data_IF_508153210760
#
_entry.id   IF_508153210760
#
_cell.length_a   1.000
_cell.length_b   1.000
_cell.length_c   1.000
_cell.angle_alpha   90.00
_cell.angle_beta   90.00
_cell.angle_gamma   90.00
#
_symmetry.space_group_name_H-M   'P 1'
#
loop_
_entity.id
_entity.type
_entity.pdbx_description
1 polymer ?
#
# COMPACT_ATOMS: atom_id res chain seq x y z
N UNK A 1 -18.61 50.14 75.22
CA UNK A 1 -19.32 49.27 75.51
C UNK A 1 -19.03 48.59 74.13
N UNK A 2 -17.97 47.81 73.63
CA UNK A 2 -17.98 46.67 73.80
C UNK A 2 -18.89 45.52 73.14
N UNK A 3 -18.48 45.26 71.79
CA UNK A 3 -18.28 43.75 71.11
C UNK A 3 -18.61 43.79 69.64
N UNK A 4 -17.05 43.28 69.63
CA UNK A 4 -17.33 42.55 68.24
C UNK A 4 -18.05 41.05 68.56
N UNK A 5 -18.53 40.24 67.81
CA UNK A 5 -17.82 39.05 66.75
C UNK A 5 -18.16 38.83 65.94
N UNK A 6 -17.10 38.17 65.17
CA UNK A 6 -16.87 36.97 63.55
C UNK A 6 -18.62 36.56 62.98
N UNK A 7 -18.92 36.50 61.59
CA UNK A 7 -18.97 35.09 61.02
C UNK A 7 -19.78 34.93 60.64
N UNK A 8 -19.49 34.67 59.13
CA UNK A 8 -20.42 34.53 57.60
C UNK A 8 -20.21 34.70 56.78
N UNK A 9 -19.59 33.68 56.01
CA UNK A 9 -19.14 33.21 54.52
C UNK A 9 -20.44 32.93 53.90
N UNK A 10 -20.38 33.75 52.55
CA UNK A 10 -20.99 33.45 51.51
C UNK A 10 -20.32 32.85 50.70
N UNK A 11 -20.90 31.47 50.17
CA UNK A 11 -20.35 30.74 48.86
C UNK A 11 -20.91 30.94 47.94
N UNK A 12 -20.27 31.53 46.92
CA UNK A 12 -20.55 31.52 45.68
C UNK A 12 -20.37 30.24 44.89
N UNK A 13 -20.89 29.96 44.36
CA UNK A 13 -21.34 28.88 43.05
C UNK A 13 -20.82 29.26 41.95
N UNK A 14 -19.99 28.41 41.53
CA UNK A 14 -19.17 28.59 39.99
C UNK A 14 -19.46 27.32 39.71
N UNK A 15 -20.72 26.95 38.68
CA UNK A 15 -20.90 25.70 38.08
C UNK A 15 -19.62 25.16 37.38
N UNK A 16 -19.58 23.79 37.42
CA UNK A 16 -18.34 23.23 36.61
C UNK A 16 -18.60 23.14 35.09
N UNK A 17 -18.41 23.52 34.04
CA UNK A 17 -18.57 22.54 32.84
C UNK A 17 -17.54 21.78 32.83
N UNK A 18 -17.72 21.04 33.00
CA UNK A 18 -16.78 19.14 32.60
C UNK A 18 -16.78 18.88 30.99
N UNK A 19 -16.37 19.47 30.34
CA UNK A 19 -16.68 19.06 29.12
C UNK A 19 -15.72 17.75 28.81
N UNK A 20 -17.13 16.50 28.65
CA UNK A 20 -16.14 14.95 28.75
C UNK A 20 -15.77 14.99 27.43
N UNK A 21 -14.60 15.61 27.33
CA UNK A 21 -13.82 15.08 25.52
C UNK A 21 -13.73 13.43 25.39
N UNK A 22 -14.65 12.99 25.24
CA UNK A 22 -14.68 11.38 24.90
C UNK A 22 -13.69 10.96 23.71
N UNK A 23 -12.37 10.27 23.92
CA UNK A 23 -12.41 10.20 22.68
C UNK A 23 -12.83 9.10 21.48
N UNK A 24 -13.33 9.99 20.72
CA UNK A 24 -14.30 9.13 19.14
C UNK A 24 -13.05 8.26 19.00
N UNK A 25 -13.15 6.37 18.92
CA UNK A 25 -12.33 5.85 18.48
C UNK A 25 -13.46 5.81 17.19
N UNK A 26 -12.71 6.17 15.82
CA UNK A 26 -13.52 6.16 14.73
C UNK A 26 -12.78 4.32 14.47
N UNK A 27 -14.06 3.63 14.84
CA UNK A 27 -14.23 2.86 14.51
C UNK A 27 -14.84 2.75 12.76
N UNK A 28 -14.54 2.14 12.06
CA UNK A 28 -14.71 2.51 10.80
C UNK A 28 -16.22 1.49 11.31
N UNK A 29 -17.05 2.34 10.45
CA UNK A 29 -18.48 1.26 10.42
C UNK A 29 -18.57 0.65 9.58
N UNK A 30 -18.90 -0.57 9.51
CA UNK A 30 -19.03 -1.97 8.62
C UNK A 30 -19.69 -1.32 7.26
N UNK A 31 -18.91 -1.11 6.29
CA UNK A 31 -19.87 -0.89 4.78
C UNK A 31 -21.20 -1.66 4.60
N UNK A 32 -22.37 -0.98 4.23
CA UNK A 32 -23.25 -1.78 3.32
C UNK A 32 -23.14 -3.12 2.83
N UNK A 33 -22.24 -2.80 1.93
CA UNK A 33 -22.03 -3.92 0.98
C UNK A 33 -21.46 -5.13 1.72
N UNK A 34 -21.03 -5.31 2.95
CA UNK A 34 -20.62 -6.78 3.83
C UNK A 34 -21.70 -7.59 4.18
N UNK A 35 -22.92 -7.28 3.61
CA UNK A 35 -23.69 -8.38 4.39
C UNK A 35 -23.33 -10.30 3.66
N UNK A 36 -23.85 -10.90 4.47
CA UNK A 36 -23.66 -12.86 4.33
C UNK A 36 -24.58 -13.18 3.61
N UNK A 37 -24.42 -13.41 1.98
CA UNK A 37 -24.75 -13.88 0.91
C UNK A 37 -24.68 -13.36 -0.36
N UNK A 38 -24.42 -11.80 -0.21
CA UNK A 38 -24.15 -11.12 -1.35
C UNK A 38 -23.17 -11.61 -2.73
N UNK A 39 -23.34 -11.18 -3.73
CA UNK A 39 -21.98 -11.64 -5.07
C UNK A 39 -21.03 -11.49 -4.69
N UNK A 40 -19.68 -12.16 -5.20
CA UNK A 40 -18.88 -11.56 -4.98
C UNK A 40 -18.32 -10.17 -5.75
N UNK A 41 -17.37 -9.87 -4.76
CA UNK A 41 -17.51 -7.94 -5.61
C UNK A 41 -16.14 -8.16 -6.55
N UNK A 42 -16.87 -7.10 -7.52
CA UNK A 42 -15.89 -7.06 -8.65
C UNK A 42 -14.68 -6.30 -7.93
N UNK A 43 -13.59 -5.85 -8.75
CA UNK A 43 -12.46 -5.17 -8.93
C UNK A 43 -12.48 -3.87 -8.96
N UNK A 44 -12.33 -3.16 -7.92
CA UNK A 44 -12.50 -1.63 -7.60
C UNK A 44 -11.35 -1.04 -8.91
N UNK A 45 -11.72 -0.07 -9.81
CA UNK A 45 -9.90 0.19 -10.27
C UNK A 45 -10.19 1.49 -9.72
N UNK A 46 -8.75 2.42 -9.89
CA UNK A 46 -8.26 3.51 -8.79
C UNK A 46 -9.70 4.53 -8.70
N UNK A 47 -9.77 5.45 -8.00
CA UNK A 47 -10.38 6.45 -8.21
C UNK A 47 -9.77 7.61 -8.63
N UNK A 48 -10.27 8.05 -10.23
CA UNK A 48 -9.69 8.93 -10.78
C UNK A 48 -8.93 8.39 -11.89
N UNK A 49 -8.51 6.90 -11.85
CA UNK A 49 -8.08 6.24 -12.94
C UNK A 49 -8.86 7.22 -14.73
N UNK A 50 -7.68 7.18 -15.18
CA UNK A 50 -7.83 7.88 -16.32
C UNK A 50 -8.21 7.19 -17.92
N UNK A 51 -9.80 7.11 -18.62
CA UNK A 51 -9.85 6.15 -19.58
C UNK A 51 -9.01 6.25 -20.31
N UNK A 52 -8.32 5.32 -21.38
CA UNK A 52 -7.55 5.21 -22.33
C UNK A 52 -7.94 4.45 -23.27
N UNK A 53 -7.43 4.06 -24.18
CA UNK A 53 -7.86 2.83 -25.27
C UNK A 53 -6.44 3.25 -26.25
N UNK A 54 -5.65 1.59 -25.35
CA UNK A 54 -4.59 0.73 -26.32
C UNK A 54 -4.90 0.59 -27.85
N UNK A 55 -4.11 1.05 -28.80
CA UNK A 55 -4.16 1.14 -30.35
C UNK A 55 -4.10 -0.23 -31.17
N UNK A 56 -4.18 -0.58 -31.89
CA UNK A 56 -4.03 -1.76 -32.40
C UNK A 56 -2.86 -1.53 -33.33
N UNK A 57 -2.08 -0.70 -33.29
CA UNK A 57 -1.02 -0.64 -34.70
C UNK A 57 0.20 0.00 -33.31
N UNK A 58 1.63 -0.43 -33.40
CA UNK A 58 2.68 0.31 -32.90
C UNK A 58 2.84 1.67 -32.74
N UNK A 59 2.58 2.48 -33.68
CA UNK A 59 2.62 3.52 -34.01
C UNK A 59 1.43 4.69 -33.16
N UNK A 60 0.76 4.23 -33.35
CA UNK A 60 -0.70 4.85 -32.42
C UNK A 60 -1.05 4.89 -31.17
N UNK A 61 -0.49 4.20 -30.40
CA UNK A 61 -0.18 3.68 -28.95
C UNK A 61 -0.59 5.15 -28.17
N UNK A 62 -1.78 5.51 -27.50
CA UNK A 62 -1.29 6.57 -26.24
C UNK A 62 -0.39 6.58 -25.43
N UNK A 63 0.14 7.95 -25.23
CA UNK A 63 0.89 7.60 -23.90
C UNK A 63 0.86 7.45 -22.81
N UNK A 64 1.73 7.06 -21.77
CA UNK A 64 1.17 6.39 -20.41
C UNK A 64 1.95 7.52 -19.65
N UNK A 65 1.42 8.42 -19.05
CA UNK A 65 2.09 8.97 -17.88
C UNK A 65 2.84 8.42 -17.05
N UNK A 66 3.90 8.75 -16.13
CA UNK A 66 4.15 8.15 -15.51
C UNK A 66 3.08 8.60 -14.22
N UNK A 67 3.34 7.81 -12.93
CA UNK A 67 2.44 7.90 -11.59
C UNK A 67 0.81 8.12 -11.57
N UNK A 68 0.54 7.82 -13.02
CA UNK A 68 -1.14 8.09 -13.51
C UNK A 68 -1.20 6.45 -13.31
N UNK A 69 -2.81 6.49 -13.20
CA UNK A 69 -3.37 5.03 -13.00
C UNK A 69 -4.40 5.33 -14.60
N UNK A 70 -4.50 3.98 -15.57
CA UNK A 70 -5.32 4.30 -16.92
C UNK A 70 -6.03 3.07 -16.95
N UNK A 71 -7.61 3.25 -17.18
CA UNK A 71 -8.65 2.11 -17.15
C UNK A 71 -8.43 2.14 -18.93
N UNK A 72 -8.73 0.58 -19.40
CA UNK A 72 -9.28 0.42 -20.55
C UNK A 72 -9.67 -1.05 -20.36
N UNK A 73 -10.09 -2.18 -21.36
CA UNK A 73 -10.58 -2.88 -21.72
C UNK A 73 -9.89 -3.72 -22.37
N UNK A 74 -9.58 -5.16 -22.35
CA UNK A 74 -9.24 -6.20 -24.19
C UNK A 74 -9.93 -7.15 -23.54
N UNK A 75 -10.62 -7.80 -25.03
CA UNK A 75 -11.51 -8.90 -25.43
C UNK A 75 -10.21 -9.95 -25.79
N UNK A 76 -10.49 -11.24 -25.77
CA UNK A 76 -9.39 -12.38 -26.37
C UNK A 76 -8.89 -12.27 -27.48
N UNK A 77 -7.91 -12.19 -27.85
CA UNK A 77 -7.05 -12.48 -29.15
C UNK A 77 -6.76 -11.33 -29.30
N UNK A 78 -6.74 -9.92 -28.33
CA UNK A 78 -6.41 -8.48 -28.20
C UNK A 78 -5.45 -8.58 -28.26
N UNK A 79 -4.17 -7.57 -29.08
CA UNK A 79 -3.19 -7.25 -28.82
C UNK A 79 -3.80 -5.35 -28.81
N UNK A 80 -2.64 -4.40 -28.02
CA UNK A 80 -2.88 -3.34 -27.26
C UNK A 80 -1.87 -2.79 -27.22
N UNK A 81 -1.55 -1.43 -27.87
CA UNK A 81 -0.39 -1.00 -27.84
C UNK A 81 0.00 0.77 -27.15
N UNK A 82 0.63 0.62 -26.07
CA UNK A 82 0.59 2.14 -25.67
C UNK A 82 2.04 2.38 -24.94
N UNK A 83 2.31 3.92 -25.37
CA UNK A 83 3.45 4.54 -25.37
C UNK A 83 4.06 4.78 -24.03
N UNK A 84 5.01 5.28 -23.53
CA UNK A 84 5.80 5.15 -22.24
C UNK A 84 7.48 6.28 -22.80
N UNK A 85 7.24 7.13 -21.93
CA UNK A 85 8.88 8.31 -22.29
C UNK A 85 9.26 7.79 -21.28
N UNK A 86 10.86 6.88 -21.06
CA UNK A 86 11.59 6.73 -20.27
C UNK A 86 12.68 7.81 -20.61
N UNK A 87 13.09 7.94 -19.67
CA UNK A 87 14.79 8.37 -19.45
C UNK A 87 15.81 7.38 -19.26
N UNK A 88 17.33 7.69 -18.74
CA UNK A 88 18.37 6.99 -19.36
C UNK A 88 18.91 6.73 -17.92
N UNK A 89 18.30 7.14 -16.85
CA UNK A 89 18.70 6.94 -15.46
C UNK A 89 17.95 6.01 -14.34
N UNK A 90 16.24 6.42 -14.69
CA UNK A 90 15.70 5.58 -14.01
C UNK A 90 15.08 4.01 -14.25
N UNK A 91 14.94 2.92 -13.32
CA UNK A 91 14.24 1.78 -13.35
C UNK A 91 13.20 2.12 -14.09
N UNK A 92 12.38 1.17 -14.89
CA UNK A 92 11.06 1.58 -15.54
C UNK A 92 10.01 0.26 -15.38
N UNK A 93 8.90 0.04 -14.55
CA UNK A 93 8.12 -1.01 -14.44
C UNK A 93 7.00 -0.41 -14.68
N UNK A 94 6.16 -0.70 -16.35
CA UNK A 94 4.73 -0.94 -16.65
C UNK A 94 3.86 -2.22 -16.20
N UNK A 95 3.11 -1.77 -15.56
CA UNK A 95 2.34 -2.86 -14.76
C UNK A 95 0.70 -3.20 -15.46
N UNK A 96 0.48 -4.13 -15.82
CA UNK A 96 -1.66 -4.07 -15.96
C UNK A 96 -1.93 -4.88 -15.47
N UNK A 97 -2.80 -4.66 -14.92
CA UNK A 97 -4.06 -5.93 -13.95
C UNK A 97 -4.84 -6.29 -14.80
N UNK A 98 -5.39 -7.31 -15.40
CA UNK A 98 -6.50 -7.78 -15.81
C UNK A 98 -7.67 -8.09 -14.84
N UNK A 99 -8.41 -7.54 -14.74
CA UNK A 99 -9.60 -7.92 -13.77
C UNK A 99 -11.22 -8.12 -14.12
N UNK A 100 -11.59 -9.69 -14.58
CA UNK A 100 -12.82 -10.29 -15.22
C UNK A 100 -13.39 -10.03 -14.24
N UNK A 101 -14.97 -9.82 -13.94
CA UNK A 101 -16.10 -9.79 -13.34
C UNK A 101 -16.09 -11.43 -12.33
N UNK A 102 -16.51 -11.42 -11.31
CA UNK A 102 -16.43 -12.64 -10.36
C UNK A 102 -17.02 -13.97 -10.81
N UNK A 103 -16.75 -14.78 -10.81
CA UNK A 103 -17.51 -15.88 -11.60
C UNK A 103 -17.25 -16.15 -13.48
N UNK A 104 -16.57 -14.88 -13.69
CA UNK A 104 -16.28 -15.23 -15.25
C UNK A 104 -15.25 -16.58 -15.46
N UNK A 105 -16.04 -17.04 -16.53
CA UNK A 105 -15.01 -18.90 -17.02
C UNK A 105 -13.78 -18.40 -17.55
N UNK A 106 -13.08 -19.20 -17.27
CA UNK A 106 -11.72 -18.89 -18.15
C UNK A 106 -10.81 -20.34 -18.49
N UNK A 107 -9.90 -20.30 -19.72
CA UNK A 107 -9.24 -21.28 -19.89
C UNK A 107 -7.88 -21.33 -18.27
N UNK A 108 -6.90 -22.34 -18.01
CA UNK A 108 -5.96 -22.42 -17.61
C UNK A 108 -4.73 -21.73 -18.11
N UNK A 109 -4.78 -21.22 -19.54
CA UNK A 109 -3.95 -20.45 -20.32
C UNK A 109 -4.13 -19.15 -20.06
N UNK A 110 -5.39 -18.84 -20.17
CA UNK A 110 -6.56 -17.33 -20.32
C UNK A 110 -5.88 -16.19 -19.49
N UNK A 111 -5.06 -14.98 -19.80
CA UNK A 111 -4.57 -14.26 -19.31
C UNK A 111 -4.53 -12.96 -20.45
N UNK A 112 -3.16 -12.74 -19.64
CA UNK A 112 -2.34 -11.34 -20.01
C UNK A 112 -0.73 -11.47 -20.34
N UNK A 113 -0.15 -11.11 -21.69
CA UNK A 113 1.23 -11.10 -21.64
C UNK A 113 1.74 -10.12 -22.22
N UNK A 114 2.39 -9.16 -21.24
CA UNK A 114 3.10 -7.26 -20.66
C UNK A 114 4.53 -7.63 -21.49
N UNK A 115 4.68 -6.73 -22.43
CA UNK A 115 6.21 -6.41 -23.50
C UNK A 115 6.66 -5.02 -23.28
N UNK A 116 7.65 -4.62 -23.14
CA UNK A 116 8.49 -3.19 -23.24
C UNK A 116 9.14 -3.36 -24.25
N UNK A 117 8.90 -2.76 -25.46
CA UNK A 117 10.45 -2.80 -26.27
C UNK A 117 10.65 -1.03 -26.78
N UNK A 118 11.77 -0.99 -27.12
CA UNK A 118 12.47 0.28 -27.80
C UNK A 118 11.60 0.00 -29.44
N UNK A 119 12.09 1.36 -30.01
CA UNK A 119 11.87 1.91 -31.26
C UNK A 119 11.92 1.04 -32.29
N UNK A 120 13.47 0.09 -32.23
CA UNK A 120 13.52 -0.33 -33.15
C UNK A 120 13.07 -2.07 -32.98
N UNK A 121 12.27 -2.34 -31.87
CA UNK A 121 11.93 -3.79 -31.83
C UNK A 121 12.78 -4.33 -30.69
N UNK A 122 13.53 -3.93 -30.12
CA UNK A 122 14.41 -4.83 -29.31
C UNK A 122 13.45 -4.90 -27.70
N UNK A 123 13.59 -6.03 -27.38
CA UNK A 123 12.60 -5.93 -25.74
C UNK A 123 13.83 -5.78 -24.91
N UNK A 124 13.06 -4.90 -23.75
CA UNK A 124 13.76 -4.41 -22.89
C UNK A 124 14.27 -5.34 -21.57
N UNK A 125 13.13 -6.78 -21.63
CA UNK A 125 13.60 -7.33 -20.46
C UNK A 125 13.17 -8.35 -21.01
N UNK A 126 12.11 -9.44 -19.67
CA UNK A 126 10.99 -10.31 -19.80
C UNK A 126 9.90 -9.74 -20.46
N UNK A 127 9.20 -10.50 -21.16
CA UNK A 127 8.12 -10.64 -21.47
C UNK A 127 6.54 -11.72 -20.56
N UNK A 128 6.71 -11.23 -19.34
CA UNK A 128 6.16 -12.31 -18.35
C UNK A 128 4.53 -12.06 -18.94
N UNK A 129 3.83 -13.32 -18.81
CA UNK A 129 2.62 -13.98 -18.93
C UNK A 129 2.13 -13.88 -17.28
N UNK A 130 1.04 -13.34 -17.13
CA UNK A 130 0.11 -13.95 -16.46
C UNK A 130 -0.98 -14.95 -16.69
N UNK A 131 -1.41 -15.97 -15.92
CA UNK A 131 -2.52 -16.40 -16.35
C UNK A 131 -3.41 -16.84 -14.86
N UNK A 132 -4.74 -17.39 -15.31
CA UNK A 132 -5.95 -17.66 -14.59
C UNK A 132 -5.47 -18.72 -13.13
N UNK A 133 -4.66 -19.54 -14.26
CA UNK A 133 -4.28 -20.96 -13.50
C UNK A 133 -5.55 -21.81 -13.28
N UNK A 134 -6.96 -21.53 -13.64
CA UNK A 134 -7.75 -22.34 -13.56
C UNK A 134 -9.40 -22.23 -14.24
N UNK A 135 -10.57 -22.73 -13.93
CA UNK A 135 -11.52 -22.60 -15.03
C UNK A 135 -12.48 -21.73 -14.81
N UNK A 136 -11.95 -20.61 -13.68
CA UNK A 136 -12.84 -19.47 -13.45
C UNK A 136 -11.32 -18.30 -13.03
N UNK A 137 -11.88 -17.12 -13.68
CA UNK A 137 -11.01 -15.87 -13.89
C UNK A 137 -11.07 -15.10 -12.69
N UNK A 138 -10.00 -14.49 -12.52
CA UNK A 138 -9.60 -13.83 -10.96
C UNK A 138 -8.86 -12.69 -11.55
N UNK A 139 -8.60 -11.57 -10.47
CA UNK A 139 -7.76 -10.67 -10.47
C UNK A 139 -6.46 -11.08 -10.88
N UNK A 140 -5.68 -11.14 -11.81
CA UNK A 140 -4.12 -11.14 -12.39
C UNK A 140 -3.49 -9.71 -12.29
N UNK A 141 -2.02 -10.01 -12.32
CA UNK A 141 -1.55 -8.77 -12.82
C UNK A 141 -0.20 -9.59 -12.93
N UNK A 142 0.40 -8.54 -13.99
CA UNK A 142 2.07 -8.29 -14.65
C UNK A 142 2.36 -7.19 -15.25
N UNK A 143 3.85 -7.04 -14.39
CA UNK A 143 4.60 -5.67 -15.06
C UNK A 143 5.50 -6.43 -16.20
N UNK A 144 5.86 -5.28 -17.69
CA UNK A 144 7.59 -5.69 -18.17
C UNK A 144 8.07 -4.53 -17.55
N UNK A 145 9.52 -4.27 -17.27
CA UNK A 145 10.50 -3.52 -16.98
C UNK A 145 11.53 -3.67 -17.93
N UNK A 146 11.95 -2.72 -17.55
CA UNK A 146 13.48 -1.99 -18.22
C UNK A 146 14.17 -1.50 -16.88
N UNK A 147 15.62 -2.09 -16.77
CA UNK A 147 16.45 -2.27 -16.07
C UNK A 147 18.02 -1.12 -16.51
N UNK A 148 18.30 -0.03 -15.44
CA UNK A 148 19.32 1.08 -16.23
C UNK A 148 20.18 0.24 -15.49
N UNK A 149 21.65 -0.34 -16.01
CA UNK A 149 23.07 -1.06 -15.64
C UNK A 149 24.09 -0.50 -16.55
N UNK A 150 24.29 -1.17 -17.84
CA UNK A 150 25.43 -0.78 -18.76
C UNK A 150 25.22 -1.03 -19.64
N UNK A 151 25.68 -0.51 -21.00
CA UNK A 151 25.61 -0.71 -22.36
C UNK A 151 25.24 -2.48 -23.04
N UNK A 152 25.76 -3.50 -22.15
CA UNK A 152 25.81 -4.77 -22.96
C UNK A 152 23.77 -4.51 -22.34
N UNK A 153 23.08 -4.01 -21.39
CA UNK A 153 21.64 -4.63 -21.38
C UNK A 153 20.91 -4.05 -21.91
N UNK A 154 19.76 -3.85 -22.97
CA UNK A 154 19.29 -3.36 -23.70
C UNK A 154 18.71 -2.04 -23.03
N UNK A 155 17.82 -1.69 -23.90
CA UNK A 155 17.08 -0.24 -23.45
C UNK A 155 17.74 1.18 -22.55
N UNK A 156 19.31 1.12 -22.90
CA UNK A 156 19.69 2.06 -21.79
C UNK A 156 19.63 3.38 -22.29
N UNK A 157 19.13 3.95 -23.58
CA UNK A 157 18.83 5.30 -23.86
C UNK A 157 17.82 6.19 -23.43
N UNK A 158 17.60 7.49 -23.02
CA UNK A 158 16.20 8.06 -23.15
C UNK A 158 15.37 7.82 -24.37
N UNK A 159 13.86 7.88 -24.24
CA UNK A 159 13.21 8.25 -25.50
C UNK A 159 11.85 7.73 -25.21
N UNK A 160 11.56 7.74 -26.37
CA UNK A 160 9.73 6.59 -26.60
C UNK A 160 9.95 5.24 -26.37
N UNK A 161 9.25 4.34 -25.94
CA UNK A 161 9.38 2.76 -25.89
C UNK A 161 7.73 2.43 -25.62
N UNK A 162 7.55 1.36 -26.37
CA UNK A 162 6.55 0.60 -26.35
C UNK A 162 5.94 -0.55 -25.92
N UNK A 163 4.76 -0.20 -24.81
CA UNK A 163 4.35 -0.69 -23.87
C UNK A 163 3.17 -1.77 -24.53
N UNK A 164 3.31 -3.19 -24.42
CA UNK A 164 2.31 -3.78 -25.12
C UNK A 164 1.32 -4.62 -24.34
N UNK A 165 0.19 -4.96 -24.42
CA UNK A 165 -0.66 -5.62 -23.63
C UNK A 165 -1.68 -6.63 -24.96
N UNK A 166 -0.96 -7.69 -24.40
CA UNK A 166 -1.64 -9.20 -25.36
C UNK A 166 -2.42 -9.81 -24.17
N UNK A 167 -3.73 -10.42 -24.83
CA UNK A 167 -4.33 -11.97 -24.78
C UNK A 167 -3.65 -12.73 -24.85
N UNK A 168 -3.40 -13.43 -23.49
CA UNK A 168 -2.18 -14.91 -23.66
C UNK A 168 -3.70 -15.83 -23.67
N UNK A 169 -3.17 -16.97 -24.33
CA UNK A 169 -4.24 -18.21 -24.59
C UNK A 169 -5.38 -18.56 -25.55
N UNK A 170 -6.18 -19.12 -25.44
CA UNK A 170 -6.49 -20.02 -26.73
C UNK A 170 -8.09 -19.28 -27.20
N UNK A 171 -8.04 -18.36 -26.13
CA UNK A 171 -9.50 -17.58 -26.49
C UNK A 171 -10.94 -18.39 -26.26
N UNK A 172 -10.63 -19.34 -25.03
CA UNK A 172 -11.68 -19.70 -24.88
C UNK A 172 -12.44 -19.08 -23.67
N UNK A 173 -12.09 -18.42 -23.14
CA UNK A 173 -13.38 -17.05 -22.40
C UNK A 173 -14.32 -16.59 -23.31
N UNK A 174 -14.38 -17.12 -24.69
CA UNK A 174 -15.20 -16.20 -25.30
C UNK A 174 -15.25 -14.79 -26.19
N UNK A 175 -15.67 -13.87 -26.57
CA UNK A 175 -15.78 -12.56 -27.00
C UNK A 175 -16.08 -11.72 -25.84
N UNK A 176 -15.89 -12.02 -24.27
CA UNK A 176 -15.99 -10.86 -23.85
C UNK A 176 -14.61 -9.64 -23.13
N UNK A 177 -15.08 -8.54 -23.32
CA UNK A 177 -14.20 -7.23 -23.30
C UNK A 177 -14.04 -7.29 -21.27
N UNK A 178 -12.76 -7.32 -20.88
CA UNK A 178 -12.40 -7.16 -19.26
C UNK A 178 -12.18 -5.94 -19.19
N UNK A 179 -12.03 -5.17 -17.99
CA UNK A 179 -11.44 -4.08 -17.35
C UNK A 179 -10.02 -4.69 -17.60
N UNK A 180 -8.87 -3.84 -17.79
CA UNK A 180 -7.49 -3.53 -17.07
C UNK A 180 -7.66 -2.50 -17.19
N UNK A 181 -6.18 -2.02 -15.76
CA UNK A 181 -6.00 -0.90 -14.63
C UNK A 181 -4.45 -1.08 -15.26
N UNK A 182 -4.43 0.24 -16.18
CA UNK A 182 -2.53 0.13 -16.00
C UNK A 182 -1.65 1.30 -15.63
N UNK A 183 -0.42 1.31 -15.06
CA UNK A 183 0.29 1.92 -14.44
C UNK A 183 1.81 1.86 -14.87
N UNK A 184 2.38 3.07 -14.72
CA UNK A 184 3.80 3.24 -14.95
C UNK A 184 4.84 4.26 -14.12
N UNK A 185 5.75 3.02 -13.11
CA UNK A 185 6.19 3.62 -11.80
C UNK A 185 7.87 3.33 -12.59
N UNK A 186 8.63 4.55 -11.95
CA UNK A 186 9.81 4.63 -12.43
C UNK A 186 11.08 4.82 -10.83
N UNK A 187 11.76 3.73 -11.16
CA UNK A 187 12.88 3.98 -9.44
C UNK A 187 13.70 5.01 -10.42
N UNK A 188 14.31 5.64 -9.09
CA UNK A 188 14.97 6.60 -9.46
C UNK A 188 16.40 5.89 -9.58
N UNK A 189 17.36 5.90 -10.39
CA UNK A 189 19.02 5.38 -10.39
C UNK A 189 19.71 5.51 -8.93
N UNK A 190 21.28 4.91 -9.16
CA UNK A 190 22.02 5.40 -7.62
C UNK A 190 22.17 6.84 -8.10
N UNK A 191 22.65 7.34 -6.90
CA UNK A 191 24.22 8.31 -7.06
C UNK A 191 25.15 8.20 -7.84
N UNK A 192 25.73 8.54 -8.84
CA UNK A 192 27.06 8.56 -9.61
C UNK A 192 28.35 8.11 -8.57
N UNK A 193 28.66 7.27 -8.76
CA UNK A 193 29.77 6.78 -8.22
C UNK A 193 29.18 5.98 -6.95
N UNK A 194 28.46 5.90 -6.48
CA UNK A 194 27.64 5.12 -5.50
C UNK A 194 27.75 3.36 -5.84
N UNK A 195 28.64 2.48 -4.58
CA UNK A 195 28.41 1.50 -4.73
C UNK A 195 27.06 0.67 -5.05
N UNK A 196 27.42 -0.80 -6.10
CA UNK A 196 26.13 -1.12 -6.23
C UNK A 196 26.11 -1.68 -4.79
N UNK A 197 24.57 -2.10 -4.18
CA UNK A 197 24.53 -3.11 -2.90
C UNK A 197 24.84 -4.39 -3.93
N UNK A 198 25.25 -5.09 -2.51
CA UNK A 198 25.00 -6.88 -2.82
C UNK A 198 23.58 -7.09 -2.03
N UNK A 199 23.45 -8.33 -3.04
CA UNK A 199 22.22 -9.28 -2.70
C UNK A 199 22.56 -9.70 -1.75
N UNK A 200 21.14 -10.27 -0.86
CA UNK A 200 21.22 -11.28 0.56
C UNK A 200 21.71 -12.96 -0.15
N UNK A 201 22.99 -13.51 0.45
CA UNK A 201 23.29 -14.80 -0.18
C UNK A 201 22.63 -15.64 0.80
N UNK A 202 22.18 -15.20 1.84
CA UNK A 202 21.59 -16.53 2.51
C UNK A 202 20.19 -16.03 3.50
N UNK A 203 18.92 -16.66 3.66
CA UNK A 203 17.67 -16.45 4.42
C UNK A 203 17.15 -17.19 4.63
N UNK A 204 15.90 -16.95 5.84
CA UNK A 204 15.22 -18.11 6.70
C UNK A 204 14.21 -18.54 5.22
N UNK A 205 14.12 -19.93 5.49
CA UNK A 205 12.63 -20.71 4.95
C UNK A 205 11.49 -20.53 6.24
N UNK A 206 12.02 -20.82 7.07
CA UNK A 206 11.31 -21.03 8.14
C UNK A 206 10.79 -19.70 8.65
N UNK A 207 9.08 -19.69 8.64
CA UNK A 207 8.46 -18.60 9.16
C UNK A 207 8.64 -18.02 10.40
N UNK A 208 8.52 -16.98 11.06
CA UNK A 208 8.63 -16.57 12.82
C UNK A 208 7.49 -17.35 13.42
N UNK A 209 7.73 -17.21 14.94
CA UNK A 209 6.51 -18.13 15.55
C UNK A 209 5.58 -16.91 15.52
N UNK A 210 4.41 -17.57 15.66
CA UNK A 210 3.40 -16.80 15.44
C UNK A 210 2.92 -15.27 16.60
N UNK A 211 3.89 -14.11 16.48
CA UNK A 211 3.29 -12.81 17.55
C UNK A 211 2.18 -13.49 18.14
N UNK A 212 1.98 -14.02 19.46
CA UNK A 212 0.93 -14.60 20.89
C UNK A 212 0.19 -13.15 20.42
N UNK A 213 -1.26 -13.71 20.17
CA UNK A 213 -2.75 -12.71 20.17
C UNK A 213 -3.33 -13.10 19.79
N UNK A 214 -4.84 -12.53 20.23
CA UNK A 214 -5.97 -13.28 19.44
C UNK A 214 -6.01 -12.63 17.85
N UNK A 215 -6.75 -13.10 16.66
CA UNK A 215 -6.50 -12.63 15.42
C UNK A 215 -7.46 -11.34 15.34
N UNK A 216 -6.85 -10.46 14.93
CA UNK A 216 -7.65 -9.03 14.69
C UNK A 216 -9.23 -8.83 13.46
N UNK A 217 -9.90 -8.73 13.55
CA UNK A 217 -10.52 -8.27 11.79
C UNK A 217 -10.46 -7.40 11.42
N UNK A 218 -10.20 -7.68 10.28
CA UNK A 218 -9.75 -6.99 9.03
C UNK A 218 -11.10 -7.23 7.84
N UNK A 219 -11.51 -6.27 6.72
CA UNK A 219 -11.97 -6.61 5.76
C UNK A 219 -11.24 -6.30 4.33
N UNK A 220 -10.67 -7.29 3.62
CA UNK A 220 -9.61 -6.78 2.50
C UNK A 220 -10.92 -6.16 1.72
N UNK A 221 -9.43 -5.18 0.36
CA UNK A 221 -10.35 -4.78 -0.39
C UNK A 221 -10.51 -5.53 -1.65
N UNK A 222 -11.45 -5.06 -2.62
CA UNK A 222 -11.39 -5.57 -3.67
C UNK A 222 -10.64 -5.41 -5.10
N UNK A 223 -9.46 -5.32 -4.51
CA UNK A 223 -8.39 -4.78 -5.65
C UNK A 223 -6.94 -4.24 -4.57
N UNK A 224 -5.84 -3.86 -5.99
CA UNK A 224 -4.68 -3.31 -5.56
C UNK A 224 -4.71 -1.29 -4.71
N UNK A 225 -6.07 -1.13 -5.22
CA UNK A 225 -6.25 0.54 -4.74
C UNK A 225 -7.19 1.07 -3.70
N UNK A 226 -7.69 -0.54 -3.07
CA UNK A 226 -8.28 -0.49 -2.00
C UNK A 226 -7.82 -1.80 -0.80
N UNK A 227 -6.46 -2.21 -1.05
CA UNK A 227 -6.02 -3.16 -0.55
C UNK A 227 -6.10 -2.88 0.94
N UNK A 228 -6.43 -3.47 1.92
CA UNK A 228 -6.46 -3.23 3.43
C UNK A 228 -4.97 -3.07 4.13
N UNK A 229 -4.45 -1.93 4.42
CA UNK A 229 -3.12 -2.35 4.89
C UNK A 229 -3.14 -3.40 6.31
N UNK A 230 -2.20 -3.99 6.53
CA UNK A 230 -1.67 -5.05 7.41
C UNK A 230 -0.52 -5.06 8.03
N UNK A 231 -0.48 -5.19 9.13
CA UNK A 231 0.99 -5.60 9.77
C UNK A 231 1.28 -6.77 10.66
N UNK A 232 2.21 -6.74 10.59
CA UNK A 232 2.93 -8.27 11.14
C UNK A 232 1.52 -8.44 12.27
N UNK A 233 1.43 -10.25 12.53
CA UNK A 233 0.41 -10.27 13.49
C UNK A 233 -1.16 -11.48 12.73
N UNK A 234 -2.02 -11.67 12.89
CA UNK A 234 -2.66 -12.74 12.56
C UNK A 234 -4.42 -11.54 12.33
N UNK A 235 -5.10 -12.15 11.36
CA UNK A 235 -5.95 -11.12 10.78
C UNK A 235 -6.77 -11.95 10.41
N UNK A 236 -8.45 -12.11 10.96
CA UNK A 236 -9.63 -12.14 10.38
C UNK A 236 -10.16 -11.97 9.80
N UNK A 237 -11.11 -12.23 8.28
CA UNK A 237 -11.86 -12.18 7.41
C UNK A 237 -12.86 -12.89 7.18
N UNK A 238 -13.79 -12.73 6.54
CA UNK A 238 -14.50 -13.86 5.80
C UNK A 238 -14.33 -13.59 4.38
N UNK A 239 -14.48 -14.94 3.28
CA UNK A 239 -14.27 -14.70 1.91
C UNK A 239 -15.39 -15.49 1.48
N UNK A 240 -16.63 -14.82 0.60
CA UNK A 240 -17.06 -15.59 -0.14
C UNK A 240 -16.72 -16.07 -1.52
N UNK A 241 -17.51 -17.28 -2.21
CA UNK A 241 -17.31 -18.07 -3.21
C UNK A 241 -16.81 -17.02 -4.44
N UNK A 242 -15.43 -17.24 -5.15
CA UNK A 242 -15.27 -16.61 -6.20
C UNK A 242 -14.66 -15.03 -5.86
N UNK A 243 -14.55 -14.86 -4.64
CA UNK A 243 -13.99 -13.33 -4.04
C UNK A 243 -12.56 -13.80 -4.03
N UNK A 244 -11.87 -12.28 -4.25
CA UNK A 244 -10.48 -12.23 -3.99
C UNK A 244 -10.18 -10.96 -3.18
N UNK A 245 -9.93 -11.08 -2.08
CA UNK A 245 -9.63 -10.18 -0.89
C UNK A 245 -8.21 -9.55 -1.37
N UNK A 246 -8.14 -8.27 -0.80
CA UNK A 246 -7.00 -7.95 -0.90
C UNK A 246 -6.48 -7.36 0.02
N UNK A 247 -5.05 -6.98 0.77
CA UNK A 247 -4.46 -6.73 2.09
C UNK A 247 -3.33 -6.14 0.96
N UNK A 248 -2.45 -5.38 1.72
CA UNK A 248 -0.76 -4.59 1.67
C UNK A 248 -0.34 -4.68 2.89
N UNK A 249 0.91 -5.58 2.58
CA UNK A 249 1.72 -5.48 3.71
C UNK A 249 2.77 -4.25 3.47
N UNK A 250 3.55 -3.48 4.45
CA UNK A 250 4.69 -2.67 4.70
C UNK A 250 5.74 -3.66 4.60
N UNK A 251 6.63 -3.60 3.38
CA UNK A 251 7.81 -4.54 3.13
C UNK A 251 9.25 -3.47 3.23
N UNK A 252 10.36 -3.05 3.96
CA UNK A 252 11.32 -2.16 4.28
C UNK A 252 12.65 -3.06 3.86
N UNK A 253 13.23 -2.75 3.21
CA UNK A 253 14.92 -3.41 3.07
C UNK A 253 14.69 -3.75 4.43
N UNK A 254 15.94 -4.92 3.77
CA UNK A 254 16.19 -6.00 4.56
C UNK A 254 15.02 -6.57 4.99
N UNK A 255 14.28 -7.22 5.02
CA UNK A 255 13.09 -7.71 5.83
C UNK A 255 12.25 -9.02 4.63
N UNK A 256 11.94 -9.58 5.16
CA UNK A 256 11.16 -10.53 4.02
C UNK A 256 9.93 -10.94 5.02
N UNK A 257 9.19 -11.26 4.24
CA UNK A 257 7.70 -11.87 4.14
C UNK A 257 7.31 -13.26 4.49
N UNK A 258 6.23 -13.53 5.55
CA UNK A 258 6.11 -14.58 5.62
C UNK A 258 4.00 -14.34 5.15
N UNK A 259 3.62 -15.28 4.67
CA UNK A 259 2.65 -15.46 4.52
C UNK A 259 1.70 -16.88 5.00
N UNK A 260 0.74 -16.92 5.71
CA UNK A 260 -0.08 -17.96 5.84
C UNK A 260 -1.50 -17.98 5.68
N UNK A 261 -2.24 -17.81 4.61
CA UNK A 261 -3.70 -17.98 4.25
C UNK A 261 -3.97 -19.49 5.20
N UNK A 262 -5.28 -19.37 5.80
CA UNK A 262 -6.01 -20.20 6.76
C UNK A 262 -7.77 -20.56 6.44
N UNK A 263 -8.29 -21.55 5.25
CA UNK A 263 -9.79 -21.41 6.09
C UNK A 263 -10.34 -22.21 6.74
N UNK A 264 -11.09 -22.19 7.58
CA UNK A 264 -12.20 -22.42 8.78
C UNK A 264 -12.97 -23.86 7.90
N UNK A 265 -13.28 -24.62 8.46
CA UNK A 265 -14.24 -25.42 8.10
C UNK A 265 -15.27 -24.69 7.67
N UNK A 266 -16.11 -24.91 6.43
CA UNK A 266 -17.43 -25.09 5.88
C UNK A 266 -18.42 -25.01 6.89
N UNK A 267 -19.47 -24.31 6.40
CA UNK A 267 -20.53 -24.35 7.45
C UNK A 267 -21.82 -25.19 6.51
N UNK A 268 -21.45 -25.61 5.65
CA UNK A 268 -22.40 -26.43 4.77
C UNK A 268 -22.11 -27.31 4.53
N UNK A 269 -23.31 -29.00 5.03
CA UNK A 269 -23.21 -30.26 4.98
C UNK A 269 -23.02 -30.37 3.27
N UNK A 270 -23.10 -30.19 2.63
CA UNK A 270 -23.08 -30.38 1.17
C UNK A 270 -21.71 -30.54 0.75
N UNK A 271 -21.17 -32.13 0.61
CA UNK A 271 -19.60 -32.43 -0.10
C UNK A 271 -19.83 -31.90 -1.48
N UNK A 272 -18.00 -31.45 -1.56
CA UNK A 272 -17.43 -30.72 -2.55
C UNK A 272 -16.18 -31.04 -2.37
N UNK A 273 -15.53 -30.98 -3.43
CA UNK A 273 -14.02 -30.56 -3.66
C UNK A 273 -13.58 -29.75 -4.68
N UNK A 274 -12.51 -29.02 -4.50
CA UNK A 274 -12.01 -28.35 -5.62
C UNK A 274 -10.38 -27.67 -5.01
N UNK A 275 -9.38 -28.58 -6.85
CA UNK A 275 -8.34 -28.76 -6.13
C UNK A 275 -7.61 -27.62 -6.00
N UNK A 276 -8.23 -25.97 -6.39
CA UNK A 276 -7.71 -24.50 -6.53
C UNK A 276 -8.29 -23.73 -4.98
N UNK A 277 -8.84 -24.55 -3.77
CA UNK A 277 -10.22 -24.45 -2.86
C UNK A 277 -9.56 -23.05 -2.39
N UNK A 278 -8.46 -22.20 -1.96
CA UNK A 278 -7.38 -21.69 -1.16
C UNK A 278 -6.18 -21.28 -2.01
N UNK A 279 -6.30 -20.01 -2.62
CA UNK A 279 -5.38 -19.47 -3.38
C UNK A 279 -4.71 -18.26 -3.12
N UNK A 280 -3.30 -17.92 -2.68
CA UNK A 280 -2.75 -17.27 -1.80
C UNK A 280 -1.78 -16.89 -2.80
N UNK A 281 -1.99 -15.37 -3.42
CA UNK A 281 -0.79 -14.82 -4.66
C UNK A 281 -0.08 -13.90 -3.72
N UNK A 282 1.01 -13.47 -4.18
CA UNK A 282 1.94 -12.20 -3.84
C UNK A 282 2.46 -11.28 -4.96
N UNK A 283 2.00 -9.88 -4.93
CA UNK A 283 2.34 -8.96 -5.84
C UNK A 283 3.38 -7.96 -5.06
N UNK A 284 4.92 -7.65 -5.82
CA UNK A 284 5.30 -6.45 -5.11
C UNK A 284 4.67 -5.19 -5.39
N UNK A 285 5.58 -3.83 -5.04
CA UNK A 285 5.35 -2.47 -4.94
C UNK A 285 4.83 -2.25 -6.57
N UNK A 286 5.22 -2.53 -7.59
CA UNK A 286 4.97 -2.33 -9.06
C UNK A 286 4.06 -3.20 -9.54
N UNK A 287 3.32 -4.15 -8.37
CA UNK A 287 2.12 -4.94 -9.22
C UNK A 287 2.98 -6.18 -10.06
N UNK A 288 4.01 -6.67 -9.78
CA UNK A 288 4.84 -7.71 -10.40
C UNK A 288 4.09 -9.24 -9.37
N UNK A 289 4.14 -10.12 -10.20
CA UNK A 289 3.81 -11.11 -9.44
C UNK A 289 5.33 -11.92 -7.98
N UNK A 290 5.06 -11.81 -7.12
CA UNK A 290 6.56 -12.50 -6.68
C UNK A 290 6.33 -14.03 -6.07
N UNK A 291 5.07 -14.84 -5.74
CA UNK A 291 4.62 -15.95 -5.77
C UNK A 291 3.02 -16.42 -5.94
N UNK A 292 3.07 -17.59 -6.60
CA UNK A 292 1.49 -17.96 -6.46
C UNK A 292 1.71 -19.25 -5.92
N UNK A 293 0.73 -19.42 -4.99
CA UNK A 293 0.43 -20.47 -4.37
C UNK A 293 -1.23 -21.17 -4.05
N UNK A 294 -1.48 -22.46 -4.49
CA UNK A 294 -3.39 -22.73 -3.79
C UNK A 294 -2.93 -24.23 -2.87
N UNK A 295 -3.57 -24.51 -2.41
CA UNK A 295 -4.23 -26.12 -1.77
C UNK A 295 -5.58 -26.08 -2.26
N UNK A 296 -5.92 -27.74 -2.44
CA UNK A 296 -7.02 -27.82 -2.50
C UNK A 296 -7.93 -27.49 -1.18
N UNK A 297 -9.52 -27.93 -1.43
CA UNK A 297 -10.40 -27.69 -0.24
C UNK A 297 -11.95 -28.47 -0.49
N UNK A 298 -12.00 -29.43 1.08
CA UNK A 298 -13.05 -30.39 1.48
C UNK A 298 -14.15 -29.85 2.06
N UNK A 299 -13.93 -28.53 2.80
CA UNK A 299 -14.75 -27.97 3.65
C UNK A 299 -14.02 -28.22 5.07
N UNK A 300 -12.90 -28.98 5.40
CA UNK A 300 -12.05 -29.33 6.10
C UNK A 300 -10.93 -28.25 6.11
N UNK A 301 -10.64 -27.77 7.55
CA UNK A 301 -9.77 -26.50 7.71
C UNK A 301 -8.41 -27.03 6.85
N UNK A 302 -8.29 -25.66 5.99
CA UNK A 302 -6.66 -25.87 5.65
C UNK A 302 -6.41 -24.62 5.16
N UNK A 303 -4.78 -24.86 4.65
CA UNK A 303 -4.48 -23.90 4.43
C UNK A 303 -2.91 -23.56 3.47
N UNK A 304 -2.36 -22.42 3.11
CA UNK A 304 -1.16 -22.65 2.48
C UNK A 304 -0.58 -21.04 2.75
N UNK A 305 0.94 -21.98 2.65
CA UNK A 305 1.95 -20.72 3.65
C UNK A 305 3.05 -20.60 2.21
N UNK A 306 3.61 -18.70 2.30
CA UNK A 306 4.86 -18.67 1.46
C UNK A 306 5.51 -17.71 2.24
N UNK A 307 7.00 -17.68 1.75
CA UNK A 307 7.67 -16.97 2.26
C UNK A 307 8.37 -16.18 1.14
N UNK A 308 9.22 -15.33 1.79
CA UNK A 308 10.39 -14.48 1.06
C UNK A 308 11.50 -14.13 0.75
N UNK A 309 12.17 -13.96 0.08
CA UNK A 309 13.89 -13.64 -0.07
C UNK A 309 13.60 -12.30 0.66
N UNK A 310 14.58 -11.72 1.36
CA UNK A 310 14.51 -10.40 1.73
C UNK A 310 14.86 -9.58 1.05
N UNK A 311 13.79 -7.92 1.05
CA UNK A 311 13.68 -6.92 0.35
C UNK A 311 15.16 -6.22 -0.22
N UNK A 312 15.53 -6.28 -1.21
CA UNK A 312 16.94 -6.38 -1.61
C UNK A 312 17.01 -5.42 -2.80
N UNK A 313 17.41 -3.84 -2.86
CA UNK A 313 17.98 -2.88 -4.33
C UNK A 313 18.62 -4.64 -5.29
N UNK A 314 19.79 -5.25 -5.02
CA UNK A 314 20.73 -6.04 -5.80
C UNK A 314 19.90 -7.02 -6.27
N UNK A 315 18.50 -7.86 -5.67
CA UNK A 315 17.47 -8.85 -6.17
C UNK A 315 17.36 -8.69 -7.38
N UNK A 316 17.27 -6.94 -8.11
CA UNK A 316 16.56 -6.81 -9.56
C UNK A 316 17.57 -7.57 -10.61
N UNK A 317 18.80 -7.88 -9.95
CA UNK A 317 20.42 -8.35 -10.78
C UNK A 317 20.45 -9.56 -10.58
N UNK A 318 20.10 -10.12 -9.59
CA UNK A 318 20.11 -11.71 -9.58
C UNK A 318 19.50 -12.47 -11.05
N UNK A 319 20.62 -13.31 -10.79
CA UNK A 319 20.11 -14.92 -11.87
C UNK A 319 19.56 -15.70 -11.42
N UNK A 320 18.47 -15.81 -10.58
CA UNK A 320 17.84 -16.93 -9.96
C UNK A 320 16.07 -17.29 -9.71
N UNK A 321 15.56 -17.52 -8.92
CA UNK A 321 14.13 -17.53 -9.11
C UNK A 321 13.28 -16.37 -9.11
N UNK A 322 12.45 -16.12 -9.91
CA UNK A 322 11.86 -14.90 -10.27
C UNK A 322 11.16 -14.20 -9.40
N UNK A 323 10.91 -14.56 -8.04
CA UNK A 323 10.13 -14.40 -6.62
C UNK A 323 11.19 -13.98 -5.71
N UNK A 324 12.59 -14.10 -5.71
CA UNK A 324 13.85 -13.88 -5.16
C UNK A 324 13.96 -12.41 -6.07
N UNK A 325 13.70 -12.75 -7.45
CA UNK A 325 14.51 -11.42 -8.11
C UNK A 325 13.10 -9.79 -7.71
N UNK A 326 12.17 -10.63 -7.67
CA UNK A 326 10.81 -9.38 -7.51
C UNK A 326 10.30 -8.88 -6.12
N UNK A 327 11.61 -9.54 -5.21
CA UNK A 327 11.95 -8.97 -3.72
C UNK A 327 12.57 -7.67 -3.69
N UNK A 328 12.80 -7.07 -4.84
CA UNK A 328 13.82 -5.67 -5.33
C UNK A 328 13.06 -4.20 -4.47
N UNK A 329 12.24 -3.87 -4.00
CA UNK A 329 11.72 -3.13 -3.74
C UNK A 329 11.33 -2.89 -2.33
N UNK A 330 11.27 -1.86 -1.45
CA UNK A 330 11.21 -1.55 -0.19
C UNK A 330 9.57 -0.86 -0.63
N UNK A 331 8.20 -0.88 0.19
CA UNK A 331 7.12 -0.29 -0.01
C UNK A 331 5.73 -1.36 0.18
N UNK A 332 5.11 -1.12 -0.41
CA UNK A 332 3.81 -2.00 -0.35
C UNK A 332 3.57 -3.36 -1.20
N UNK A 333 3.87 -4.57 -0.71
CA UNK A 333 3.54 -5.83 -1.55
C UNK A 333 2.09 -6.06 -0.91
N UNK A 334 1.51 -6.16 -2.12
CA UNK A 334 -0.14 -6.84 -2.19
C UNK A 334 -0.26 -8.36 -1.64
N UNK A 335 -1.18 -8.60 -1.32
CA UNK A 335 -1.16 -10.01 -1.25
C UNK A 335 -2.99 -10.45 -1.58
N UNK A 336 -3.42 -11.00 -2.50
CA UNK A 336 -4.46 -11.53 -3.05
C UNK A 336 -4.86 -13.01 -2.18
N UNK A 337 -5.38 -12.91 -1.63
CA UNK A 337 -6.14 -14.61 -1.05
C UNK A 337 -7.45 -14.84 -1.85
N UNK A 338 -7.75 -15.69 -2.87
CA UNK A 338 -8.91 -16.10 -3.66
C UNK A 338 -9.53 -17.51 -3.12
N UNK A 339 -10.93 -17.64 -3.14
CA UNK A 339 -12.01 -18.47 -2.62
C UNK A 339 -12.50 -18.90 -4.10
N UNK A 340 -11.90 -20.00 -4.37
CA UNK A 340 -12.97 -21.22 -5.68
C UNK A 340 -14.30 -20.87 -5.55
N UNK A 341 -14.71 -20.30 -6.46
CA UNK A 341 -16.24 -20.46 -6.95
C UNK A 341 -17.33 -22.01 -6.55
N UNK A 342 -16.47 -22.93 -6.70
CA UNK A 342 -17.34 -24.26 -6.26
C UNK A 342 -17.27 -24.37 -4.68
N UNK A 343 -16.54 -23.71 -3.58
CA UNK A 343 -17.05 -23.50 -2.50
C UNK A 343 -18.18 -23.12 -2.14
N UNK A 344 -19.51 -23.56 -1.15
CA UNK A 344 -20.68 -23.60 -1.41
C UNK A 344 -21.16 -22.28 -0.57
N UNK A 345 -20.77 -21.80 0.04
CA UNK A 345 -20.90 -20.92 1.27
C UNK A 345 -19.08 -20.11 1.53
N UNK A 346 -19.82 -18.20 2.00
CA UNK A 346 -18.43 -17.79 2.90
C UNK A 346 -18.23 -18.77 3.76
N UNK A 347 -16.53 -18.73 3.92
CA UNK A 347 -15.91 -19.37 4.94
C UNK A 347 -15.18 -18.47 5.85
N UNK A 348 -15.30 -18.38 6.62
CA UNK A 348 -13.99 -17.60 7.74
C UNK A 348 -12.68 -17.77 7.35
N UNK A 349 -11.29 -16.82 7.58
CA UNK A 349 -10.52 -17.49 6.93
C UNK A 349 -9.31 -16.16 8.15
N UNK A 350 -8.20 -17.15 8.14
CA UNK A 350 -7.31 -16.17 8.59
C UNK A 350 -6.08 -15.80 7.90
N UNK A 351 -5.56 -14.87 7.93
CA UNK A 351 -4.25 -14.60 6.82
C UNK A 351 -3.12 -13.89 8.35
N UNK A 352 -2.43 -15.03 8.53
CA UNK A 352 -1.12 -14.43 9.35
C UNK A 352 -0.08 -13.87 8.84
N UNK A 353 0.71 -13.00 8.78
CA UNK A 353 1.39 -12.28 8.23
C UNK A 353 3.11 -11.98 9.41
N UNK A 354 3.99 -12.58 8.88
CA UNK A 354 4.73 -12.66 9.31
C UNK A 354 5.89 -11.94 8.66
N UNK A 355 6.53 -10.54 9.45
CA UNK A 355 7.57 -9.83 8.92
C UNK A 355 8.67 -9.75 9.48
N UNK A 356 9.82 -10.25 9.13
CA UNK A 356 11.14 -10.46 9.88
C UNK A 356 11.97 -10.22 9.00
N UNK A 357 13.41 -9.56 9.77
CA UNK A 357 14.56 -8.84 9.49
C UNK A 357 14.84 -7.39 9.93
N UNK A 358 15.38 -7.07 10.09
CA UNK A 358 15.62 -5.48 10.62
C UNK A 358 15.58 -4.68 9.31
N UNK A 359 14.55 -3.93 9.57
CA UNK A 359 14.65 -2.66 8.47
C UNK A 359 16.19 -1.96 8.75
N UNK A 360 16.71 -1.73 6.81
CA UNK A 360 17.75 -1.29 6.61
C UNK A 360 17.95 -0.08 5.79
N UNK A 361 18.42 1.07 5.69
CA UNK A 361 18.56 2.06 4.99
C UNK A 361 18.40 1.69 3.77
N UNK A 362 18.02 2.75 3.14
CA UNK A 362 17.40 2.48 1.34
C UNK A 362 19.27 2.77 0.82
N UNK A 363 19.27 2.48 -0.67
CA UNK A 363 20.43 3.11 -1.28
C UNK A 363 20.80 4.24 -1.43
N UNK A 364 21.82 4.34 -1.83
CA UNK A 364 21.64 6.01 -1.98
C UNK A 364 21.05 6.75 -3.73
N UNK A 365 19.99 6.70 -3.65
CA UNK A 365 19.29 7.14 -4.59
C UNK A 365 19.89 8.83 -4.55
N UNK A 366 19.47 8.44 -6.90
CA UNK A 366 19.56 9.78 -7.26
C UNK A 366 17.74 10.67 -7.63
N UNK A 367 17.51 11.01 -6.42
CA UNK A 367 15.90 11.58 -6.32
C UNK A 367 15.46 10.66 -5.35
N UNK A 368 13.74 11.17 -5.80
CA UNK A 368 13.09 10.55 -4.66
C UNK A 368 12.08 9.56 -4.52
N UNK A 369 12.77 8.37 -4.41
CA UNK A 369 12.29 7.36 -4.76
C UNK A 369 11.26 6.76 -3.57
N UNK A 370 10.95 7.90 -2.47
CA UNK A 370 9.36 7.53 -1.91
C UNK A 370 8.19 8.21 -2.90
N UNK A 371 9.01 9.74 -3.01
CA UNK A 371 7.87 10.13 -3.63
C UNK A 371 7.41 9.63 -4.99
N UNK A 372 8.14 8.80 -5.79
CA UNK A 372 8.16 7.76 -7.11
C UNK A 372 7.57 6.34 -6.26
N UNK A 373 7.09 6.18 -5.50
CA UNK A 373 6.23 5.04 -4.39
C UNK A 373 6.80 4.01 -4.20
N UNK A 374 8.31 4.14 -4.31
CA UNK A 374 9.48 2.85 -3.46
C UNK A 374 9.86 3.29 -2.42
N UNK A 375 8.94 3.95 -1.35
CA UNK A 375 8.87 4.05 -0.32
C UNK A 375 8.24 3.39 0.05
N UNK A 376 7.83 3.54 2.19
CA UNK A 376 6.32 3.23 3.02
C UNK A 376 5.60 4.30 2.99
N UNK A 377 6.21 5.49 2.18
CA UNK A 377 4.74 6.27 3.16
C UNK A 377 5.03 7.43 4.11
N UNK A 378 4.03 8.50 4.74
CA UNK A 378 3.82 8.94 5.87
C UNK A 378 3.66 8.27 6.64
N UNK A 379 2.65 6.99 6.20
CA UNK A 379 0.96 6.23 6.95
C UNK A 379 1.15 4.75 6.90
N UNK A 380 2.30 4.55 7.53
CA UNK A 380 2.67 3.42 8.45
C UNK A 380 2.38 3.27 9.63
N UNK A 381 0.41 3.35 10.21
CA UNK A 381 0.30 3.24 11.74
C UNK A 381 0.47 2.45 12.76
N UNK A 382 1.92 2.30 12.74
CA UNK A 382 2.70 1.18 13.74
C UNK A 382 3.75 1.71 13.69
N UNK A 383 4.29 3.38 14.33
CA UNK A 383 5.76 3.80 14.78
C UNK A 383 4.76 4.22 16.00
N UNK A 384 4.63 3.29 17.47
CA UNK A 384 4.33 3.37 18.41
C UNK A 384 4.61 5.38 18.84
N UNK A 385 3.94 5.67 20.09
CA UNK A 385 3.69 6.90 20.31
C UNK A 385 4.44 7.69 20.65
N UNK A 386 5.73 7.92 20.12
CA UNK A 386 6.88 8.52 21.03
C UNK A 386 7.68 9.51 19.81
N UNK A 387 7.57 9.52 18.47
CA UNK A 387 7.80 10.15 17.96
C UNK A 387 7.23 11.56 17.45
N UNK A 388 6.10 11.19 17.34
CA UNK A 388 5.12 12.58 17.29
C UNK A 388 4.94 13.69 19.20
N UNK A 389 5.02 12.71 19.82
CA UNK A 389 5.18 13.46 20.73
C UNK A 389 6.40 14.04 21.18
N UNK A 390 7.42 14.03 21.12
CA UNK A 390 8.85 14.51 20.91
C UNK A 390 8.72 15.61 20.42
N UNK A 391 8.42 15.48 18.95
CA UNK A 391 8.55 16.80 18.08
C UNK A 391 7.13 17.75 19.09
N UNK A 392 6.31 17.92 18.96
CA UNK A 392 4.90 18.21 20.20
C UNK A 392 5.74 18.87 21.55
N UNK A 393 6.38 17.85 22.24
CA UNK A 393 7.25 17.98 23.43
C UNK A 393 8.38 19.34 23.48
N UNK A 394 8.90 19.39 22.29
CA UNK A 394 10.10 20.71 22.16
C UNK A 394 9.20 21.78 21.86
N UNK A 395 8.23 21.69 20.67
CA UNK A 395 7.42 23.24 20.75
C UNK A 395 6.79 23.50 22.02
N UNK A 396 5.91 22.91 22.67
CA UNK A 396 5.20 23.21 23.58
C UNK A 396 6.24 23.49 25.03
N UNK A 397 7.05 22.85 24.78
CA UNK A 397 8.05 23.92 26.33
C UNK A 397 9.05 24.71 26.14
N UNK A 398 9.14 24.77 24.42
CA UNK A 398 9.41 26.45 23.81
C UNK A 398 8.51 27.31 23.99
N UNK A 399 7.51 27.29 24.16
CA UNK A 399 6.00 28.50 23.97
C UNK A 399 5.85 28.98 25.25
N UNK A 400 5.78 27.96 26.37
CA UNK A 400 6.11 28.06 27.54
C UNK A 400 7.17 28.77 28.31
N UNK A 401 8.34 28.22 28.02
CA UNK A 401 9.00 29.71 28.59
C UNK A 401 9.09 30.25 28.17
N UNK A 402 9.02 30.93 26.74
CA UNK A 402 9.10 32.08 26.59
C UNK A 402 7.59 33.35 26.83
N UNK A 403 6.77 32.07 27.07
CA UNK A 403 5.41 32.78 28.01
C UNK A 403 5.76 33.41 29.08
N UNK A 404 6.02 32.58 29.79
CA UNK A 404 6.69 33.09 31.34
C UNK A 404 7.76 33.78 31.75
N UNK A 405 8.79 34.27 30.72
CA UNK A 405 9.76 34.78 30.31
C UNK A 405 9.44 36.13 30.11
N UNK A 406 8.39 36.13 29.06
CA UNK A 406 7.89 37.67 28.81
C UNK A 406 6.70 37.79 29.68
N UNK A 407 6.18 37.11 30.60
CA UNK A 407 5.12 37.54 32.20
C UNK A 407 6.11 38.11 32.77
N UNK A 408 7.49 37.61 33.00
CA UNK A 408 7.68 37.74 34.39
C UNK A 408 8.52 39.37 33.98
N UNK A 409 9.00 39.52 32.60
CA UNK A 409 9.94 40.79 31.77
C UNK A 409 8.46 42.02 32.26
N UNK A 410 7.25 41.61 31.76
CA UNK A 410 6.19 42.47 31.57
C UNK A 410 6.36 42.88 32.97
N UNK A 411 6.21 42.08 33.97
CA UNK A 411 5.95 42.18 35.16
C UNK A 411 7.39 43.31 36.59
N UNK A 412 8.02 42.84 35.17
CA UNK A 412 9.51 43.38 36.01
C UNK A 412 9.30 45.18 35.62
N UNK A 413 9.30 45.18 34.41
CA UNK A 413 8.73 46.21 33.37
C UNK A 413 7.73 47.62 34.14
N UNK A 414 6.45 46.70 34.13
CA UNK A 414 5.44 47.28 35.33
C UNK A 414 5.42 48.00 36.59
N UNK A 415 6.09 47.02 37.33
CA UNK A 415 6.67 47.92 38.80
C UNK A 415 7.76 48.48 38.69
N UNK A 416 8.51 48.50 37.42
CA UNK A 416 9.58 49.72 37.25
C UNK A 416 8.94 50.53 36.88
N UNK A 417 7.96 51.16 36.44
CA UNK A 417 7.08 52.51 36.21
C UNK A 417 5.61 52.55 37.48
N UNK A 418 6.62 52.56 38.39
CA UNK A 418 6.32 53.70 39.19
C UNK A 418 7.37 54.96 39.79
N UNK A 419 7.06 56.17 38.36
CA UNK A 419 7.34 57.68 38.32
C UNK A 419 7.16 57.77 40.21
N UNK A 420 8.15 57.91 41.01
CA UNK A 420 7.91 59.02 41.90
C UNK A 420 7.73 60.11 41.96
N UNK A 421 6.69 61.10 41.88
CA UNK A 421 7.06 62.79 42.36
C UNK A 421 6.25 63.64 40.98
N UNK A 422 5.49 64.33 40.79
CA UNK A 422 5.97 65.52 40.35
C UNK A 422 4.43 66.17 39.78
N UNK A 423 3.85 67.22 40.92
CA UNK A 423 2.51 68.44 40.24
C UNK A 423 2.35 68.53 39.42
N UNK A 424 1.08 68.78 39.37
CA UNK A 424 0.55 69.60 37.96
C UNK A 424 0.01 70.34 39.24
N UNK A 425 0.57 71.80 39.03
CA UNK A 425 0.39 72.67 37.84
C UNK A 425 -1.29 73.72 38.36
N UNK A 426 -0.87 75.08 38.35
CA UNK A 426 -1.87 76.17 38.21
C UNK A 426 -1.61 77.24 39.26
N UNK A 427 -1.55 78.09 38.66
CA UNK A 427 -1.16 79.76 38.43
C UNK A 427 -2.18 80.65 39.06
N UNK A 428 -2.50 81.27 39.92
CA UNK A 428 -3.43 82.34 40.04
C UNK A 428 -2.53 83.99 40.31
N UNK A 429 -2.46 84.96 39.56
CA UNK A 429 -1.71 85.83 39.42
C UNK A 429 -3.08 86.95 40.40
N UNK A 430 -2.61 87.84 40.87
CA UNK A 430 -3.25 89.25 41.72
C UNK A 430 -3.43 90.27 40.95
N UNK A 431 -4.93 90.61 40.99
CA UNK A 431 -5.24 91.88 40.52
C UNK A 431 -4.08 93.10 40.96
N UNK A 432 -4.34 94.27 39.67
CA UNK A 432 -4.04 94.96 39.60
C UNK A 432 -2.90 96.03 39.22
#
# INVERSE_FOLDING_TARGET
>A
MVSRPRGGAAAGVAAALCVLLLPSAATAAPRADDAPGGAARSYRPAEGSVPVTGAESSVDGPELERAKIYSDTIAPGQKKYYRVRLDDTSHAYVSTVLAPPPGSKSAILDGIQVTLTSPDGTTCGSSPAAYFGGETARTIASYASRRIKDSTTPCQEAGDYLYTVAWAGTKAGGGAKWPIELTYMAEPGLKPGADQPSAPTGWSSKAPSPSGGSPQKVSGGTGFNDAAAVEGGAWRDDIRPGESRFYRVPVAWGQQLFLRAQLANATSDASFFTVNGLRLSLYNTARGPVADKSTGYTGAPTGVDLGTAPAAYANRFEVGTDGAAAMRFQGWYYVQVTLDPKVPSSVPMTLNVGVEGTARQGPPYDGDAEAAGFGLGSSVPGSGPNSTMRAIGFAGIGLGTVLVLGLGAWQLVSRRRRPAGGHAEGNAVYSR
#
